data_IF_736389958225
#
_entry.id   IF_736389958225
#
_cell.length_a   1.000
_cell.length_b   1.000
_cell.length_c   1.000
_cell.angle_alpha   90.00
_cell.angle_beta   90.00
_cell.angle_gamma   90.00
#
_symmetry.space_group_name_H-M   'P 1'
#
loop_
_entity.id
_entity.type
_entity.pdbx_description
1 polymer ?
#
# COMPACT_ATOMS: atom_id res chain seq x y z
N UNK A 1 -0.91 -16.51 -13.24
CA UNK A 1 -2.33 -17.27 -13.29
C UNK A 1 -2.15 -17.77 -14.99
N UNK A 2 -2.33 -18.84 -15.06
CA UNK A 2 -2.33 -19.45 -16.23
C UNK A 2 -4.10 -19.79 -16.38
N UNK A 3 -5.18 -19.08 -17.36
CA UNK A 3 -6.54 -18.98 -17.49
C UNK A 3 -6.59 -20.37 -18.81
N UNK A 4 -7.23 -21.46 -18.19
CA UNK A 4 -7.24 -22.52 -19.04
C UNK A 4 -8.83 -22.32 -19.52
N UNK A 5 -8.82 -22.63 -20.75
CA UNK A 5 -10.09 -22.60 -21.82
C UNK A 5 -10.71 -24.03 -21.80
N UNK A 6 -11.92 -23.86 -21.41
CA UNK A 6 -12.86 -25.31 -21.71
C UNK A 6 -12.58 -25.85 -22.82
N UNK A 7 -12.60 -26.81 -22.80
CA UNK A 7 -11.73 -27.82 -23.79
C UNK A 7 -13.25 -27.55 -25.18
N UNK A 8 -14.19 -27.38 -25.05
CA UNK A 8 -15.55 -27.30 -25.98
C UNK A 8 -15.19 -26.28 -26.81
N UNK A 9 -14.82 -24.81 -26.22
CA UNK A 9 -14.63 -23.69 -26.33
C UNK A 9 -12.94 -23.40 -27.17
N UNK A 10 -12.01 -24.45 -26.72
CA UNK A 10 -11.37 -24.18 -27.51
C UNK A 10 -10.96 -25.49 -28.95
N UNK A 11 -12.28 -26.20 -29.13
CA UNK A 11 -12.61 -26.65 -30.14
C UNK A 11 -13.35 -25.54 -31.31
N UNK A 12 -13.78 -24.99 -31.05
CA UNK A 12 -15.19 -23.79 -31.76
C UNK A 12 -13.93 -22.85 -32.61
N UNK A 13 -12.68 -22.21 -31.46
CA UNK A 13 -11.70 -21.29 -32.08
C UNK A 13 -10.84 -22.16 -32.62
N UNK A 14 -10.41 -23.16 -32.58
CA UNK A 14 -9.83 -23.92 -33.70
C UNK A 14 -9.98 -24.29 -35.47
N UNK A 15 -11.55 -24.35 -34.97
CA UNK A 15 -12.40 -24.27 -36.39
C UNK A 15 -12.43 -23.07 -37.17
N UNK A 16 -12.64 -21.97 -36.24
CA UNK A 16 -12.74 -20.58 -36.58
C UNK A 16 -11.19 -20.11 -37.14
N UNK A 17 -10.10 -20.68 -36.66
CA UNK A 17 -8.58 -20.38 -37.08
C UNK A 17 -8.57 -21.01 -37.83
N UNK A 18 -8.88 -22.59 -38.32
CA UNK A 18 -9.19 -22.83 -39.64
C UNK A 18 -9.39 -22.38 -40.93
N UNK A 19 -10.38 -21.77 -40.64
CA UNK A 19 -11.61 -20.97 -41.79
C UNK A 19 -10.99 -19.74 -41.83
N UNK A 20 -9.95 -18.95 -41.43
CA UNK A 20 -10.03 -17.30 -40.65
C UNK A 20 -8.88 -17.00 -41.27
N UNK A 21 -7.89 -17.97 -40.41
CA UNK A 21 -6.53 -17.82 -40.16
C UNK A 21 -6.25 -16.78 -39.19
N UNK A 22 -6.77 -16.03 -38.12
CA UNK A 22 -7.07 -15.62 -37.10
C UNK A 22 -6.48 -16.63 -35.83
N UNK A 23 -5.30 -16.02 -35.53
CA UNK A 23 -4.76 -16.50 -34.16
C UNK A 23 -5.65 -16.83 -33.13
N UNK A 24 -5.75 -18.07 -32.14
CA UNK A 24 -6.82 -18.66 -31.47
C UNK A 24 -6.73 -17.63 -30.07
N UNK A 25 -5.71 -16.96 -29.61
CA UNK A 25 -5.18 -16.23 -28.54
C UNK A 25 -6.27 -15.15 -28.87
N UNK A 26 -5.81 -14.11 -30.30
CA UNK A 26 -6.92 -12.76 -30.73
C UNK A 26 -8.37 -13.28 -30.20
N UNK A 27 -8.74 -14.68 -30.89
CA UNK A 27 -10.22 -14.76 -30.55
C UNK A 27 -10.86 -14.88 -29.37
N UNK A 28 -9.72 -15.23 -28.86
CA UNK A 28 -10.24 -15.47 -27.06
C UNK A 28 -10.05 -14.37 -26.55
N UNK A 29 -9.45 -13.47 -26.57
CA UNK A 29 -8.93 -12.10 -26.08
C UNK A 29 -9.99 -10.99 -26.59
N UNK A 30 -10.55 -11.59 -28.18
CA UNK A 30 -12.07 -10.59 -28.24
C UNK A 30 -12.96 -10.67 -27.68
N UNK A 31 -13.47 -12.05 -27.83
CA UNK A 31 -14.59 -12.47 -26.97
C UNK A 31 -14.33 -12.21 -25.00
N UNK A 32 -13.40 -12.63 -25.14
CA UNK A 32 -12.85 -11.59 -23.33
C UNK A 32 -13.40 -10.55 -23.28
N UNK A 33 -12.64 -9.54 -24.02
CA UNK A 33 -13.03 -7.95 -24.59
C UNK A 33 -14.25 -7.68 -24.45
N UNK A 34 -15.18 -8.53 -25.09
CA UNK A 34 -16.79 -8.42 -25.30
C UNK A 34 -17.18 -8.29 -24.31
N UNK A 35 -17.35 -9.12 -23.41
CA UNK A 35 -17.59 -9.47 -22.08
C UNK A 35 -17.55 -9.16 -21.35
N UNK A 36 -15.97 -8.45 -20.99
CA UNK A 36 -15.63 -7.28 -19.86
C UNK A 36 -15.42 -6.28 -20.83
N UNK A 37 -16.29 -6.02 -21.55
CA UNK A 37 -15.70 -4.68 -22.36
C UNK A 37 -16.30 -3.32 -21.47
N UNK A 38 -17.17 -3.16 -20.75
CA UNK A 38 -17.70 -2.37 -19.58
C UNK A 38 -16.83 -2.21 -18.25
N UNK A 39 -16.72 -3.39 -17.91
CA UNK A 39 -15.00 -3.08 -16.57
C UNK A 39 -13.98 -3.07 -17.37
N UNK A 40 -13.83 -2.90 -18.56
CA UNK A 40 -11.84 -2.92 -18.93
C UNK A 40 -12.08 -1.32 -19.81
N UNK A 41 -13.14 -0.70 -19.78
CA UNK A 41 -13.49 0.63 -20.31
C UNK A 41 -13.07 1.52 -19.11
N UNK A 42 -13.87 1.23 -17.36
CA UNK A 42 -13.33 1.44 -16.39
C UNK A 42 -11.60 1.46 -15.97
N UNK A 43 -11.19 0.07 -16.33
CA UNK A 43 -9.69 -0.17 -16.06
C UNK A 43 -9.16 1.13 -17.34
N UNK A 44 -9.19 1.32 -18.51
CA UNK A 44 -8.64 1.86 -19.83
C UNK A 44 -8.60 3.61 -19.00
N UNK A 45 -9.66 4.03 -18.78
CA UNK A 45 -9.84 5.50 -18.40
C UNK A 45 -9.18 5.61 -16.67
N UNK A 46 -8.55 4.36 -16.86
CA UNK A 46 -7.42 4.49 -15.61
C UNK A 46 -5.65 4.27 -16.10
N UNK A 47 -5.60 4.23 -17.37
CA UNK A 47 -4.80 3.26 -18.81
C UNK A 47 -4.58 4.70 -19.25
N UNK A 48 -4.92 5.57 -19.27
CA UNK A 48 -5.13 6.71 -19.96
C UNK A 48 -3.67 7.59 -20.06
N UNK A 49 -2.96 6.96 -20.65
CA UNK A 49 -1.18 8.03 -20.87
C UNK A 49 -0.32 8.41 -19.70
N UNK A 50 0.25 7.68 -19.39
CA UNK A 50 1.57 7.94 -18.49
C UNK A 50 2.59 7.67 -19.54
N UNK A 51 3.41 8.27 -20.26
CA UNK A 51 4.40 8.40 -21.29
C UNK A 51 5.25 8.25 -20.07
N UNK A 52 5.55 7.19 -19.49
CA UNK A 52 6.45 7.41 -18.46
C UNK A 52 7.93 7.84 -18.79
N UNK A 53 8.23 9.12 -19.03
CA UNK A 53 9.37 9.48 -18.89
C UNK A 53 10.49 8.92 -17.71
N UNK A 54 10.63 7.92 -18.08
CA UNK A 54 11.90 7.36 -17.12
C UNK A 54 13.18 8.45 -17.09
N UNK A 55 13.42 9.09 -15.82
CA UNK A 55 14.11 9.77 -16.15
C UNK A 55 15.62 9.44 -15.01
N UNK A 56 16.35 9.03 -15.83
CA UNK A 56 17.88 8.78 -15.06
C UNK A 56 18.38 9.45 -14.53
N UNK A 57 18.99 9.18 -13.47
CA UNK A 57 20.07 10.31 -12.32
C UNK A 57 21.45 9.62 -12.19
N UNK A 58 22.34 9.70 -13.10
CA UNK A 58 23.73 9.34 -12.74
C UNK A 58 24.27 10.36 -11.77
N UNK A 59 25.04 9.73 -10.76
CA UNK A 59 25.68 10.17 -9.89
C UNK A 59 27.06 9.88 -9.49
N UNK A 60 28.14 10.43 -9.49
CA UNK A 60 29.07 9.91 -9.36
C UNK A 60 29.82 10.20 -7.78
N UNK A 61 30.34 9.47 -7.32
CA UNK A 61 30.41 9.38 -5.57
C UNK A 61 31.98 8.97 -5.43
N UNK A 62 32.59 9.18 -4.47
CA UNK A 62 33.77 8.75 -4.23
C UNK A 62 33.40 7.50 -2.96
N UNK A 63 35.10 6.84 -3.17
CA UNK A 63 35.03 5.68 -2.11
C UNK A 63 34.14 5.82 -0.71
N UNK A 64 34.68 6.95 -0.70
CA UNK A 64 34.23 7.53 1.37
C UNK A 64 32.80 7.35 1.60
N UNK A 65 32.18 8.08 0.20
CA UNK A 65 30.69 8.41 0.15
C UNK A 65 30.05 7.11 0.13
N UNK A 66 30.58 6.57 -0.89
CA UNK A 66 30.04 5.30 -1.13
C UNK A 66 30.28 4.20 -0.13
N UNK A 67 31.02 4.62 1.05
CA UNK A 67 31.05 3.62 2.17
C UNK A 67 30.31 4.11 3.43
N UNK A 68 30.39 5.36 3.63
CA UNK A 68 29.01 5.73 4.19
C UNK A 68 27.87 5.53 3.75
N UNK A 69 27.13 5.48 2.95
CA UNK A 69 25.90 5.24 2.01
C UNK A 69 25.63 3.88 2.16
N UNK A 70 26.82 3.10 2.36
CA UNK A 70 26.37 1.54 2.82
C UNK A 70 26.02 0.93 3.94
N UNK A 71 26.40 1.91 4.71
CA UNK A 71 27.03 2.23 6.71
C UNK A 71 25.65 2.86 6.90
N UNK A 72 25.11 3.78 6.48
CA UNK A 72 23.77 4.39 6.34
C UNK A 72 22.48 3.36 6.20
N UNK A 73 22.79 2.84 4.96
CA UNK A 73 21.80 1.85 4.58
C UNK A 73 21.44 0.61 5.50
N UNK A 74 22.27 -0.28 6.03
CA UNK A 74 22.58 -0.91 7.21
C UNK A 74 21.04 -0.14 8.52
N UNK A 75 21.58 1.10 8.94
CA UNK A 75 20.93 1.48 9.88
C UNK A 75 19.41 2.20 9.47
N UNK A 76 19.15 2.34 8.30
CA UNK A 76 17.95 2.61 7.57
C UNK A 76 17.08 1.41 7.26
N UNK A 77 17.71 0.14 7.08
CA UNK A 77 16.92 -0.77 6.34
C UNK A 77 16.87 -0.67 5.13
N UNK A 78 17.66 -0.86 4.15
CA UNK A 78 17.56 0.28 2.70
C UNK A 78 18.97 -0.98 2.18
N UNK A 79 18.30 -2.13 1.56
CA UNK A 79 19.53 -3.34 1.16
C UNK A 79 20.02 -2.44 -0.48
N UNK A 80 20.05 -1.35 -0.84
CA UNK A 80 20.11 -1.07 -2.18
C UNK A 80 21.07 0.65 -2.06
N UNK A 81 22.54 0.45 -2.49
CA UNK A 81 22.82 1.71 -2.91
C UNK A 81 22.33 2.78 -3.55
N UNK A 82 21.48 2.39 -4.64
CA UNK A 82 20.55 3.09 -5.06
C UNK A 82 19.35 3.44 -4.69
N UNK A 83 18.76 2.50 -3.35
CA UNK A 83 17.56 2.91 -2.55
C UNK A 83 18.06 4.18 -1.48
N UNK A 84 19.34 4.01 -1.24
CA UNK A 84 19.50 4.84 -0.03
C UNK A 84 20.03 6.50 -0.76
N UNK A 85 20.53 6.12 -1.87
CA UNK A 85 20.50 7.72 -2.53
C UNK A 85 19.13 8.31 -3.08
N UNK A 86 17.99 7.67 -3.34
CA UNK A 86 16.61 7.89 -3.47
C UNK A 86 16.43 8.35 -2.79
N UNK A 87 16.70 7.39 -1.19
CA UNK A 87 16.12 7.88 0.12
C UNK A 87 16.44 9.48 0.35
N UNK A 88 17.50 9.38 0.00
CA UNK A 88 18.07 11.46 0.80
C UNK A 88 18.11 12.01 -0.04
N UNK A 89 18.40 11.83 -1.76
CA UNK A 89 17.61 12.82 -2.60
C UNK A 89 16.27 12.65 -2.33
N UNK A 90 15.21 12.37 -2.00
CA UNK A 90 13.70 12.67 -1.91
C UNK A 90 13.66 13.58 -0.42
N UNK A 91 13.98 13.29 0.38
CA UNK A 91 14.35 13.53 1.50
C UNK A 91 15.19 14.86 1.48
N UNK A 92 15.81 15.53 0.71
CA UNK A 92 16.45 17.08 0.50
C UNK A 92 15.90 17.76 0.10
N UNK A 93 14.81 16.87 -0.78
CA UNK A 93 14.14 18.21 -1.86
C UNK A 93 12.26 18.15 -1.38
N UNK A 94 12.02 17.47 -0.76
CA UNK A 94 10.54 17.45 0.34
C UNK A 94 10.63 18.10 1.79
N UNK A 95 9.76 18.86 1.60
CA UNK A 95 9.70 19.13 3.34
C UNK A 95 9.48 18.37 4.52
N UNK A 96 8.38 17.43 4.04
CA UNK A 96 8.14 16.76 4.90
C UNK A 96 8.75 14.92 4.31
N UNK A 97 9.14 14.62 5.49
CA UNK A 97 10.67 13.60 5.59
C UNK A 97 9.66 12.51 4.89
N UNK A 98 10.43 11.50 4.19
CA UNK A 98 9.89 10.17 4.04
C UNK A 98 9.98 9.17 4.69
N UNK A 99 9.67 7.90 5.32
CA UNK A 99 9.66 6.93 6.30
C UNK A 99 11.07 6.54 5.67
N UNK A 100 12.18 5.71 6.26
CA UNK A 100 12.27 4.44 6.00
C UNK A 100 12.14 3.54 6.41
N UNK A 101 12.54 2.30 5.68
CA UNK A 101 11.59 0.67 6.24
C UNK A 101 11.55 0.48 7.56
N UNK A 102 12.94 0.63 8.27
CA UNK A 102 12.90 -0.06 9.77
C UNK A 102 12.05 1.31 10.56
N UNK A 103 12.37 2.44 10.61
CA UNK A 103 10.72 3.36 10.82
C UNK A 103 8.77 3.54 10.90
N UNK A 104 9.08 2.85 9.11
CA UNK A 104 7.83 2.25 8.86
C UNK A 104 7.39 1.23 9.62
N UNK A 105 8.38 -0.20 10.03
CA UNK A 105 7.86 -1.26 10.87
C UNK A 105 7.44 -1.36 11.58
N UNK A 106 8.66 0.10 12.74
CA UNK A 106 8.46 0.55 13.78
C UNK A 106 6.97 1.16 14.37
N UNK A 107 6.44 2.14 13.49
CA UNK A 107 5.34 2.30 13.26
C UNK A 107 3.94 1.62 12.91
N UNK A 108 4.09 0.83 11.50
CA UNK A 108 3.53 -0.46 12.00
C UNK A 108 3.04 -1.51 13.26
N UNK A 109 4.30 -1.85 13.85
CA UNK A 109 4.12 -2.22 15.23
C UNK A 109 3.21 -1.21 16.01
N UNK A 110 3.92 0.06 16.23
CA UNK A 110 2.35 0.92 17.19
C UNK A 110 1.40 0.68 17.20
N UNK A 111 0.96 0.99 15.62
CA UNK A 111 -0.37 1.07 15.35
C UNK A 111 -1.30 -0.26 15.69
N UNK A 112 -0.08 -1.50 15.61
CA UNK A 112 -0.65 -2.29 16.16
C UNK A 112 -0.82 -2.55 17.63
N UNK A 113 -0.47 -1.59 18.47
CA UNK A 113 -0.22 -2.04 19.88
C UNK A 113 -1.20 -0.56 20.15
N UNK A 114 -1.73 0.48 19.86
CA UNK A 114 -2.39 1.46 19.86
C UNK A 114 -4.20 0.63 19.34
N UNK A 115 -4.03 0.20 18.74
CA UNK A 115 -5.64 -0.77 18.48
C UNK A 115 -5.44 -2.13 19.64
N UNK A 116 -4.41 -2.33 19.98
CA UNK A 116 -4.71 -3.37 21.20
C UNK A 116 -5.09 -2.85 22.39
N UNK A 117 -5.08 -1.57 22.70
CA UNK A 117 -5.00 -0.85 23.53
C UNK A 117 -6.46 -0.25 23.60
N UNK A 118 -6.94 0.42 22.12
CA UNK A 118 -8.55 0.72 22.02
C UNK A 118 -9.43 -0.56 22.15
N UNK A 119 -8.81 -1.61 21.99
CA UNK A 119 -9.64 -3.18 22.17
C UNK A 119 -9.71 -3.23 24.06
N UNK A 120 -8.88 -3.11 24.24
CA UNK A 120 -9.27 -3.30 25.85
C UNK A 120 -10.23 -2.36 26.60
N UNK A 121 -9.58 -0.80 26.36
CA UNK A 121 -10.58 -0.10 26.77
C UNK A 121 -12.09 -0.27 26.57
N UNK A 122 -12.30 -0.50 25.29
CA UNK A 122 -13.86 -1.09 24.88
C UNK A 122 -14.78 -2.28 25.50
N UNK A 123 -13.42 -3.14 25.71
CA UNK A 123 -14.08 -4.21 26.76
C UNK A 123 -13.73 -3.56 28.03
N UNK A 124 -13.03 -2.98 28.58
CA UNK A 124 -13.19 -2.66 30.55
C UNK A 124 -14.80 -1.50 30.46
N UNK A 125 -14.74 -0.54 29.30
CA UNK A 125 -16.05 0.09 28.88
C UNK A 125 -17.47 -0.60 29.08
N UNK A 126 -17.20 -1.76 28.37
CA UNK A 126 -18.34 -2.91 28.28
C UNK A 126 -18.71 -3.74 29.77
N UNK A 127 -17.61 -4.25 30.38
CA UNK A 127 -17.49 -4.47 32.00
C UNK A 127 -17.95 -3.60 32.37
N UNK A 128 -18.20 -2.55 32.90
CA UNK A 128 -18.58 -1.24 33.19
C UNK A 128 -20.03 -1.13 33.20
N UNK A 129 -20.32 -1.25 31.67
CA UNK A 129 -21.63 -0.66 31.50
C UNK A 129 -22.65 -1.82 32.45
N UNK A 130 -21.93 -2.73 32.72
CA UNK A 130 -22.69 -4.36 32.99
C UNK A 130 -23.05 -4.26 34.20
N UNK A 131 -21.62 -3.75 34.97
CA UNK A 131 -21.72 -3.41 36.74
C UNK A 131 -21.66 -1.98 36.97
N UNK A 132 -22.94 -1.34 36.77
CA UNK A 132 -23.29 -0.13 36.90
C UNK A 132 -22.66 0.50 38.68
N UNK A 133 -22.99 -0.64 39.52
CA UNK A 133 -22.14 -0.02 40.63
C UNK A 133 -20.89 0.14 40.69
N UNK A 134 -19.90 0.09 39.95
CA UNK A 134 -18.27 0.31 39.58
C UNK A 134 -18.81 1.69 38.77
N UNK A 135 -19.49 2.35 38.42
CA UNK A 135 -19.32 3.84 37.68
C UNK A 135 -19.42 4.75 39.20
N UNK A 136 -18.69 5.81 38.88
CA UNK A 136 -18.29 7.21 39.37
C UNK A 136 -18.10 7.96 37.80
N UNK A 137 -19.19 9.05 38.46
CA UNK A 137 -18.81 9.83 36.91
C UNK A 137 -17.84 10.36 36.81
N UNK A 138 -16.70 10.83 37.48
CA UNK A 138 -15.21 10.82 37.00
C UNK A 138 -14.68 9.76 36.05
N UNK A 139 -15.02 8.61 36.25
CA UNK A 139 -14.57 7.03 35.78
C UNK A 139 -15.29 7.47 33.85
N UNK A 140 -16.25 7.58 34.06
CA UNK A 140 -17.25 8.08 32.76
C UNK A 140 -16.40 9.07 32.20
N UNK A 141 -16.23 10.28 32.96
CA UNK A 141 -15.48 11.09 32.01
C UNK A 141 -14.25 10.65 31.37
N UNK A 142 -12.83 10.35 32.76
CA UNK A 142 -12.19 9.70 32.12
C UNK A 142 -12.12 8.70 31.12
N UNK A 143 -13.03 7.61 30.49
CA UNK A 143 -13.15 6.35 29.81
C UNK A 143 -13.17 7.88 28.40
N UNK A 144 -14.42 8.43 28.52
CA UNK A 144 -14.75 9.00 27.13
C UNK A 144 -13.95 10.31 26.84
N UNK A 145 -12.99 10.82 27.66
CA UNK A 145 -11.54 11.46 27.07
C UNK A 145 -10.72 10.98 26.69
N UNK A 146 -10.19 9.42 27.12
CA UNK A 146 -9.36 8.72 26.95
C UNK A 146 -9.74 7.61 25.33
N UNK A 147 -10.99 7.73 24.95
CA UNK A 147 -11.78 6.89 24.09
C UNK A 147 -11.38 8.22 22.93
N UNK A 148 -11.66 9.52 22.95
CA UNK A 148 -11.54 10.52 21.94
C UNK A 148 -9.77 10.46 21.62
N UNK A 149 -9.03 10.69 22.33
CA UNK A 149 -7.82 10.47 22.25
C UNK A 149 -6.85 9.67 21.84
N UNK A 150 -7.87 8.48 22.12
CA UNK A 150 -6.93 7.21 21.32
C UNK A 150 -8.11 7.35 19.88
N UNK A 151 -8.89 7.54 19.47
CA UNK A 151 -9.32 8.22 18.23
C UNK A 151 -8.82 9.21 17.65
N UNK A 152 -8.47 9.77 18.07
CA UNK A 152 -7.57 11.25 17.04
C UNK A 152 -6.15 10.59 17.02
N UNK A 153 -5.66 9.56 17.83
CA UNK A 153 -4.19 9.37 17.66
C UNK A 153 -4.18 8.38 16.61
N UNK A 154 -5.02 7.34 16.88
CA UNK A 154 -5.49 6.67 15.51
C UNK A 154 -5.69 7.26 14.10
N UNK A 155 -6.62 8.53 14.26
CA UNK A 155 -6.78 9.32 12.82
C UNK A 155 -5.00 9.52 11.98
N UNK A 156 -4.30 10.26 13.49
CA UNK A 156 -3.26 10.67 13.01
C UNK A 156 -2.28 9.73 12.50
N UNK A 157 -2.27 8.41 12.94
CA UNK A 157 -1.42 7.25 12.21
C UNK A 157 -1.67 6.79 11.27
N UNK A 158 -2.90 6.98 10.85
CA UNK A 158 -3.59 6.61 9.56
C UNK A 158 -3.32 7.55 8.68
N UNK A 159 -3.62 8.75 9.10
CA UNK A 159 -3.13 9.87 7.79
C UNK A 159 -1.72 10.26 7.40
N UNK A 160 -0.41 9.65 8.56
CA UNK A 160 0.76 9.89 8.52
C UNK A 160 1.15 8.24 7.22
N UNK A 161 0.33 7.43 7.17
CA UNK A 161 0.80 5.83 6.69
C UNK A 161 -0.43 6.59 5.53
N UNK A 162 -1.10 6.89 4.84
CA UNK A 162 -1.94 7.17 3.81
C UNK A 162 -0.98 8.45 3.00
N UNK A 163 -0.29 9.25 3.73
CA UNK A 163 0.62 10.10 3.06
C UNK A 163 1.73 9.26 2.43
N UNK A 164 2.64 7.88 3.80
CA UNK A 164 3.74 7.62 3.53
C UNK A 164 3.85 6.57 2.03
N UNK A 165 2.48 6.30 1.74
CA UNK A 165 1.79 5.35 0.96
C UNK A 165 1.57 5.49 -0.19
N UNK A 166 0.85 6.89 -0.29
CA UNK A 166 0.72 7.87 -1.64
C UNK A 166 1.60 8.03 -2.33
N UNK A 167 2.72 8.43 -1.96
CA UNK A 167 4.39 8.61 -2.65
C UNK A 167 4.64 7.02 -3.16
N UNK A 168 4.74 5.94 -2.70
CA UNK A 168 5.15 4.61 -3.47
C UNK A 168 3.95 4.24 -4.57
N UNK A 169 2.66 4.63 -4.62
CA UNK A 169 1.92 4.05 -5.43
C UNK A 169 1.60 5.00 -6.74
N UNK A 170 2.04 4.31 -7.62
CA UNK A 170 1.95 4.87 -8.84
C UNK A 170 0.83 3.89 -9.31
#
# INVERSE_FOLDING_TARGET
>A
MRIELAPENLEILKKINQEYKIPITSLANSCIYEKLGDKIKLLKEFDLSLESDETELKIRLYENERKYLIKASEIIGINSLTGIIKYFLMNSIYDKRFLNPNELEAFIKFKSEINMIGRNFHQILKHLNIHKELKTDDLINTMQELNIKLDDTKQEIETILKYTNKRFKK
#
